data_IF_419818301344
#
_entry.id   IF_419818301344
#
_cell.length_a   1.000
_cell.length_b   1.000
_cell.length_c   1.000
_cell.angle_alpha   90.00
_cell.angle_beta   90.00
_cell.angle_gamma   90.00
#
_symmetry.space_group_name_H-M   'P 1'
#
loop_
_entity.id
_entity.type
_entity.pdbx_description
1 polymer ?
#
# COMPACT_ATOMS: atom_id res chain seq x y z
N UNK A 1 10.14 -4.21 -6.78
CA UNK A 1 9.44 -3.06 -6.01
C UNK A 1 9.37 -1.34 -6.12
N UNK A 2 10.03 -0.75 -6.14
CA UNK A 2 10.45 0.24 -6.05
C UNK A 2 10.07 0.71 -7.50
N UNK A 3 10.29 0.23 -8.99
CA UNK A 3 9.58 0.58 -9.74
C UNK A 3 8.00 0.92 -10.09
N UNK A 4 7.07 -0.12 -8.98
CA UNK A 4 6.12 -0.46 -9.23
C UNK A 4 5.12 0.82 -8.53
N UNK A 5 5.84 1.05 -7.16
CA UNK A 5 5.16 2.21 -6.55
C UNK A 5 5.28 3.46 -7.28
N UNK A 6 6.14 3.88 -7.97
CA UNK A 6 6.55 4.94 -8.76
C UNK A 6 5.78 4.57 -9.66
N UNK A 7 5.27 3.72 -10.52
CA UNK A 7 4.20 4.06 -11.22
C UNK A 7 2.84 3.85 -11.22
N UNK A 8 2.13 3.32 -10.16
CA UNK A 8 1.32 2.97 -9.87
C UNK A 8 0.44 3.77 -8.35
N UNK A 9 1.05 4.18 -7.77
CA UNK A 9 0.86 4.71 -6.13
C UNK A 9 0.51 6.35 -6.72
N UNK A 10 -0.55 6.76 -6.09
CA UNK A 10 -0.83 8.50 -6.77
C UNK A 10 -0.55 8.43 -5.14
N UNK A 11 -1.48 8.22 -4.28
CA UNK A 11 -1.26 9.26 -3.01
C UNK A 11 -1.17 7.62 -1.94
N UNK A 12 -0.64 8.07 -0.58
CA UNK A 12 -1.23 7.19 0.45
C UNK A 12 -1.51 7.52 1.68
N UNK A 13 -2.30 6.97 2.45
CA UNK A 13 -2.85 7.61 4.27
C UNK A 13 -3.13 6.94 5.07
N UNK A 14 -3.08 7.14 6.16
CA UNK A 14 -2.85 6.07 7.22
C UNK A 14 -4.15 6.94 8.61
N UNK A 15 -5.33 5.19 8.65
CA UNK A 15 -5.62 5.64 9.90
C UNK A 15 -6.01 4.94 10.57
N UNK A 16 -5.74 4.90 12.00
CA UNK A 16 -5.21 3.52 12.88
C UNK A 16 -4.68 2.41 12.41
N UNK A 17 -4.71 1.18 11.97
CA UNK A 17 -3.93 0.18 11.51
C UNK A 17 -3.96 0.42 9.83
N UNK A 18 -4.64 1.05 9.46
CA UNK A 18 -5.46 1.26 7.74
C UNK A 18 -4.36 2.17 7.01
N UNK A 19 -3.59 1.12 5.93
CA UNK A 19 -2.80 2.28 5.43
C UNK A 19 -4.10 2.24 3.66
N UNK A 20 -4.56 3.29 3.16
CA UNK A 20 -4.88 3.52 1.94
C UNK A 20 -4.26 3.59 1.05
N UNK A 21 -4.32 3.42 -0.18
CA UNK A 21 -3.26 3.46 -1.68
C UNK A 21 -4.12 3.69 -2.69
N UNK A 22 -3.74 4.65 -3.66
CA UNK A 22 -4.60 5.07 -4.68
C UNK A 22 -3.72 5.16 -6.09
N UNK A 23 -4.50 4.29 -6.74
CA UNK A 23 -4.34 3.98 -7.52
C UNK A 23 -4.65 4.13 -8.74
N UNK A 24 -4.34 4.10 -10.57
CA UNK A 24 -4.77 4.23 -11.71
C UNK A 24 -6.20 3.61 -11.78
N UNK A 25 -6.69 3.73 -12.70
CA UNK A 25 -8.30 2.86 -12.26
C UNK A 25 -7.71 1.38 -13.14
N UNK A 26 -8.46 0.62 -12.20
CA UNK A 26 -8.17 -0.80 -12.54
C UNK A 26 -6.91 -1.52 -12.30
N UNK A 27 -5.81 -0.83 -11.53
CA UNK A 27 -4.28 -1.14 -11.37
C UNK A 27 -4.57 -1.65 -9.89
N UNK A 28 -6.03 -1.72 -8.68
CA UNK A 28 -4.87 -1.52 -7.60
C UNK A 28 -4.90 -3.32 -7.23
N UNK A 29 -5.63 -4.26 -7.79
CA UNK A 29 -5.20 -5.83 -7.66
C UNK A 29 -3.34 -5.99 -7.89
N UNK A 30 -2.80 -5.18 -9.15
CA UNK A 30 -1.86 -5.89 -9.48
C UNK A 30 -0.83 -5.19 -8.14
N UNK A 31 -1.21 -3.88 -7.98
CA UNK A 31 -0.50 -3.24 -6.61
C UNK A 31 -0.10 -3.97 -5.63
N UNK A 32 -1.46 -4.54 -5.34
CA UNK A 32 -1.85 -5.43 -3.96
C UNK A 32 -0.81 -7.12 -3.89
N UNK A 33 -1.48 -7.16 -4.87
CA UNK A 33 -0.87 -8.67 -5.24
C UNK A 33 1.26 -8.48 -5.49
N UNK A 34 1.75 -7.53 -5.51
CA UNK A 34 3.01 -7.22 -5.51
C UNK A 34 3.37 -6.77 -4.03
N UNK A 35 2.63 -5.94 -3.15
CA UNK A 35 2.86 -6.17 -1.90
C UNK A 35 2.50 -7.45 -1.09
N UNK A 36 1.53 -8.41 -1.14
CA UNK A 36 1.50 -9.62 -0.61
C UNK A 36 2.88 -10.39 -1.47
N UNK A 37 3.57 -10.12 -2.05
CA UNK A 37 4.74 -11.08 -2.22
C UNK A 37 5.55 -10.34 -1.82
N UNK A 38 5.86 -9.51 -1.20
CA UNK A 38 6.90 -8.84 -0.46
C UNK A 38 7.45 -9.20 1.07
N UNK A 39 6.11 -9.94 1.43
CA UNK A 39 6.98 -10.48 2.75
C UNK A 39 6.83 -9.84 3.67
N UNK A 40 6.51 -8.65 3.52
CA UNK A 40 6.80 -7.61 5.09
C UNK A 40 5.99 -8.15 5.84
N UNK A 41 6.03 -8.06 7.06
CA UNK A 41 5.91 -8.76 8.45
C UNK A 41 5.20 -7.96 9.16
N UNK A 42 5.37 -6.50 8.97
CA UNK A 42 4.79 -5.67 9.69
C UNK A 42 3.12 -5.58 8.99
N UNK A 43 2.46 -6.07 8.18
CA UNK A 43 1.40 -6.02 7.17
C UNK A 43 0.55 -7.31 7.72
N UNK A 44 -0.49 -6.97 7.87
CA UNK A 44 -1.36 -8.52 8.35
C UNK A 44 -2.14 -8.61 6.97
N UNK A 45 -1.96 -7.75 5.97
CA UNK A 45 -3.04 -8.28 4.66
C UNK A 45 -3.53 -7.14 3.93
N UNK A 46 -3.90 -7.64 2.19
CA UNK A 46 -3.94 -6.27 1.65
C UNK A 46 -5.84 -6.58 1.10
N UNK A 47 -6.24 -5.51 0.65
CA UNK A 47 -7.66 -5.88 -0.12
C UNK A 47 -7.59 -5.06 -1.22
N UNK A 48 -7.70 -5.27 -2.44
CA UNK A 48 -7.94 -4.16 -3.37
C UNK A 48 -9.34 -4.54 -4.12
N UNK A 49 -9.40 -3.11 -4.25
CA UNK A 49 -10.80 -2.66 -5.21
C UNK A 49 -10.55 -2.64 -6.85
N UNK A 50 -10.80 -1.54 -7.47
CA UNK A 50 -10.55 -1.55 -8.60
C UNK A 50 -8.89 -0.29 -8.77
N UNK A 51 -9.35 1.07 -7.63
CA UNK A 51 -8.58 2.18 -7.93
C UNK A 51 -7.73 2.16 -6.70
N UNK A 52 -8.37 1.41 -5.50
CA UNK A 52 -7.77 1.69 -4.22
C UNK A 52 -7.58 0.14 -3.54
N UNK A 53 -6.23 0.34 -3.02
CA UNK A 53 -5.66 -0.77 -1.86
C UNK A 53 -5.99 -0.74 -0.31
N UNK A 54 -6.35 -1.23 0.25
CA UNK A 54 -6.53 -1.17 1.90
C UNK A 54 -4.97 -2.26 2.55
N UNK A 55 -4.63 -1.79 2.64
CA UNK A 55 -3.36 -2.11 3.76
C UNK A 55 -3.43 -2.54 5.11
N UNK A 56 -3.54 -3.86 5.57
CA UNK A 56 -3.80 -3.66 7.30
C UNK A 56 -2.21 -4.03 7.76
N UNK A 57 -2.21 -3.12 8.25
CA UNK A 57 -1.26 -3.01 9.95
C UNK A 57 -1.17 -4.28 10.70
N UNK A 58 -0.30 -4.73 11.35
CA UNK A 58 -0.32 -5.71 12.37
C UNK A 58 0.08 -4.64 13.63
N UNK A 59 0.28 -3.36 13.59
CA UNK A 59 0.30 -2.88 15.07
C UNK A 59 -0.79 -1.98 14.70
N UNK A 60 -1.45 -1.68 15.47
CA UNK A 60 -3.30 -1.09 15.57
C UNK A 60 -2.83 0.51 15.35
N UNK A 61 -1.73 0.92 15.52
CA UNK A 61 -1.44 2.45 15.11
C UNK A 61 -0.65 2.77 13.66
N UNK A 62 0.05 1.43 13.35
CA UNK A 62 0.85 1.55 12.15
C UNK A 62 0.51 2.20 10.86
N UNK A 63 -0.75 2.45 10.41
CA UNK A 63 -1.73 3.18 8.97
C UNK A 63 -0.42 3.79 8.58
N UNK A 64 -0.44 5.03 9.72
CA UNK A 64 0.56 5.97 8.81
C UNK A 64 2.20 5.83 8.53
N UNK A 65 2.22 5.00 9.18
CA UNK A 65 4.14 4.31 9.07
C UNK A 65 3.97 3.56 7.89
N UNK A 66 3.41 2.71 7.26
CA UNK A 66 2.92 2.02 6.24
C UNK A 66 2.65 2.97 5.00
N UNK A 67 1.64 3.98 4.99
CA UNK A 67 1.42 4.74 4.06
C UNK A 67 3.12 5.78 3.86
N UNK A 68 3.67 6.48 5.15
CA UNK A 68 4.81 6.92 4.89
C UNK A 68 5.92 6.02 4.37
N UNK A 69 5.76 5.11 4.34
CA UNK A 69 7.09 3.96 3.76
C UNK A 69 6.69 3.87 2.09
N UNK A 70 5.07 3.57 1.75
CA UNK A 70 5.23 3.48 0.33
C UNK A 70 5.01 4.58 -0.39
N UNK A 71 4.77 6.14 -0.18
CA UNK A 71 5.37 7.07 -0.81
C UNK A 71 6.70 7.45 -0.70
N UNK A 72 7.45 6.97 0.54
CA UNK A 72 9.45 6.67 0.26
C UNK A 72 9.68 5.95 -0.77
N UNK A 73 8.39 4.88 -1.43
CA UNK A 73 9.23 4.06 -2.42
C UNK A 73 9.05 4.31 -3.78
N UNK A 74 7.67 5.29 -4.14
CA UNK A 74 7.69 6.12 -5.15
C UNK A 74 8.33 7.07 -5.31
N UNK A 75 9.17 7.84 -4.61
CA UNK A 75 10.02 8.71 -4.88
C UNK A 75 11.64 8.55 -5.04
N UNK A 76 11.78 7.15 -4.43
CA UNK A 76 13.29 6.57 -4.85
C UNK A 76 13.38 5.97 -6.43
#
# INVERSE_FOLDING_TARGET
>A
MISLFKELLITAEGSGNIAVLRTPPGAAQFLASSIDQSGLEAILGTIAGDDTVMVISRDPAGGQELAASFLAWSTN
#
